data_IF_035602594831
#
_entry.id   IF_035602594831
#
_cell.length_a   1.000
_cell.length_b   1.000
_cell.length_c   1.000
_cell.angle_alpha   90.00
_cell.angle_beta   90.00
_cell.angle_gamma   90.00
#
_symmetry.space_group_name_H-M   'P 1'
#
loop_
_entity.id
_entity.type
_entity.pdbx_description
1 polymer ?
#
# COMPACT_ATOMS: atom_id res chain seq x y z
N UNK A 1 69.25 26.82 -60.59
CA UNK A 1 68.61 27.82 -59.50
C UNK A 1 67.31 27.36 -59.10
N UNK A 2 66.36 26.58 -58.33
CA UNK A 2 65.68 27.17 -57.44
C UNK A 2 64.12 26.65 -57.93
N UNK A 3 63.66 25.86 -57.68
CA UNK A 3 62.49 25.40 -57.53
C UNK A 3 61.57 25.82 -55.93
N UNK A 4 60.81 26.88 -56.39
CA UNK A 4 60.14 27.87 -55.45
C UNK A 4 59.50 26.42 -54.34
N UNK A 5 59.80 26.10 -53.21
CA UNK A 5 58.52 24.79 -52.15
C UNK A 5 57.73 26.21 -51.72
N UNK A 6 56.67 26.18 -52.37
CA UNK A 6 55.08 26.70 -51.55
C UNK A 6 54.81 25.78 -50.32
N UNK A 7 54.99 26.69 -49.27
CA UNK A 7 54.77 25.95 -48.55
C UNK A 7 53.40 25.58 -48.03
N UNK A 8 52.75 23.87 -47.99
CA UNK A 8 51.17 24.04 -47.66
C UNK A 8 50.26 24.48 -46.68
N UNK A 9 49.56 24.74 -47.23
CA UNK A 9 48.69 26.21 -46.14
C UNK A 9 48.05 25.29 -44.92
N UNK A 10 48.13 25.39 -43.92
CA UNK A 10 47.56 24.63 -42.98
C UNK A 10 46.17 24.08 -42.44
N UNK A 11 45.69 22.79 -42.75
CA UNK A 11 44.24 22.45 -42.76
C UNK A 11 43.41 22.69 -41.28
N UNK A 12 42.84 23.65 -40.84
CA UNK A 12 42.23 24.42 -39.49
C UNK A 12 41.29 22.49 -38.84
N UNK A 13 42.37 22.19 -38.49
CA UNK A 13 41.50 21.18 -38.12
C UNK A 13 40.53 21.20 -36.93
N UNK A 14 39.59 21.44 -36.30
CA UNK A 14 38.61 21.44 -35.45
C UNK A 14 38.74 20.41 -34.14
N UNK A 15 39.15 21.31 -33.52
CA UNK A 15 39.97 21.06 -32.24
C UNK A 15 39.01 19.70 -31.24
N UNK A 16 39.54 19.31 -30.40
CA UNK A 16 38.72 18.37 -29.47
C UNK A 16 37.73 18.85 -28.64
N UNK A 17 37.72 20.26 -28.38
CA UNK A 17 36.15 20.40 -27.96
C UNK A 17 35.23 20.74 -28.46
N UNK A 18 35.40 20.73 -30.32
CA UNK A 18 34.01 20.54 -30.77
C UNK A 18 33.44 18.92 -31.26
N UNK A 19 34.69 18.07 -31.07
CA UNK A 19 34.22 16.94 -31.36
C UNK A 19 33.96 15.58 -29.93
N UNK A 20 34.51 16.81 -28.91
CA UNK A 20 33.70 16.29 -27.55
C UNK A 20 32.27 16.88 -27.13
N UNK A 21 32.37 18.52 -27.43
CA UNK A 21 31.22 19.17 -27.30
C UNK A 21 30.06 18.31 -28.11
N UNK A 22 29.82 17.99 -28.82
CA UNK A 22 29.28 17.05 -30.19
C UNK A 22 29.00 15.88 -29.79
N UNK A 23 29.76 15.20 -29.40
CA UNK A 23 29.77 13.80 -28.80
C UNK A 23 28.71 13.74 -27.45
N UNK A 24 28.84 14.62 -26.49
CA UNK A 24 28.17 15.29 -25.12
C UNK A 24 26.97 15.40 -25.50
N UNK A 25 26.25 16.25 -26.82
CA UNK A 25 25.06 16.50 -27.31
C UNK A 25 24.58 15.21 -27.78
N UNK A 26 24.88 14.30 -28.41
CA UNK A 26 24.68 13.21 -29.09
C UNK A 26 24.31 12.70 -27.80
N UNK A 27 24.92 12.43 -26.56
CA UNK A 27 24.89 11.47 -25.41
C UNK A 27 23.61 12.02 -25.02
N UNK A 28 23.42 13.07 -25.10
CA UNK A 28 22.26 14.09 -24.13
C UNK A 28 21.10 13.40 -25.13
N UNK A 29 21.32 13.38 -25.93
CA UNK A 29 20.26 13.49 -26.66
C UNK A 29 19.73 11.92 -26.82
N UNK A 30 20.36 10.94 -26.90
CA UNK A 30 19.99 9.63 -26.90
C UNK A 30 19.67 9.19 -25.70
N UNK A 31 20.06 9.85 -24.30
CA UNK A 31 19.67 9.72 -23.09
C UNK A 31 17.69 10.59 -23.01
N UNK A 32 17.55 11.82 -23.28
CA UNK A 32 16.52 11.88 -23.72
C UNK A 32 15.44 11.67 -24.49
N UNK A 33 16.27 10.81 -25.18
CA UNK A 33 15.23 9.84 -26.46
C UNK A 33 15.01 8.97 -25.71
N UNK A 34 16.20 7.92 -24.96
CA UNK A 34 15.36 6.85 -23.95
C UNK A 34 14.70 7.21 -22.87
N UNK A 35 14.95 8.45 -22.24
CA UNK A 35 13.54 8.69 -21.49
C UNK A 35 12.30 9.40 -21.55
N UNK A 36 12.19 9.71 -23.30
CA UNK A 36 10.93 10.19 -23.51
C UNK A 36 10.31 8.74 -24.03
N UNK A 37 10.88 7.79 -24.63
CA UNK A 37 10.43 6.35 -25.54
C UNK A 37 10.55 5.43 -23.86
N UNK A 38 11.06 5.38 -22.89
CA UNK A 38 10.06 5.08 -21.82
C UNK A 38 8.83 5.39 -21.21
N UNK A 39 9.41 6.88 -21.23
CA UNK A 39 7.90 7.50 -20.49
C UNK A 39 6.51 7.34 -21.19
N UNK A 40 6.59 7.36 -22.67
CA UNK A 40 5.58 6.60 -23.93
C UNK A 40 5.65 5.35 -23.68
N UNK A 41 6.20 4.64 -23.21
CA UNK A 41 5.74 3.05 -23.06
C UNK A 41 5.02 2.84 -21.74
N UNK A 42 5.56 3.29 -20.84
CA UNK A 42 5.18 3.32 -19.30
C UNK A 42 3.33 4.45 -19.40
N UNK A 43 3.28 5.79 -20.32
CA UNK A 43 2.06 6.15 -20.59
C UNK A 43 1.26 5.00 -21.25
N UNK A 44 1.50 4.27 -22.44
CA UNK A 44 0.61 3.34 -23.06
C UNK A 44 0.27 1.90 -22.04
N UNK A 45 1.15 1.71 -21.69
CA UNK A 45 0.99 0.22 -20.46
C UNK A 45 0.25 0.81 -19.28
N UNK A 46 0.25 1.87 -18.94
CA UNK A 46 -0.81 2.59 -17.78
C UNK A 46 -2.26 3.02 -18.45
N UNK A 47 -2.46 3.00 -19.92
CA UNK A 47 -4.02 3.57 -20.95
C UNK A 47 -4.39 1.67 -21.01
N UNK A 48 -3.39 1.04 -21.15
CA UNK A 48 -3.80 -0.59 -21.42
C UNK A 48 -4.40 -1.07 -20.20
N UNK A 49 -3.80 -1.00 -18.50
CA UNK A 49 -3.98 -1.44 -17.44
C UNK A 49 -5.52 -0.77 -16.92
N UNK A 50 -6.02 0.44 -17.50
CA UNK A 50 -6.88 1.40 -16.63
C UNK A 50 -8.15 1.50 -17.82
N UNK A 51 -9.16 2.12 -16.97
CA UNK A 51 -10.32 2.31 -18.20
C UNK A 51 -10.87 4.06 -17.48
N UNK A 52 -11.69 4.52 -18.67
CA UNK A 52 -12.54 5.56 -18.32
C UNK A 52 -13.61 6.04 -17.92
N UNK A 53 -13.75 4.12 -17.47
CA UNK A 53 -15.43 4.05 -16.66
C UNK A 53 -15.12 3.26 -15.76
N UNK A 54 -15.98 3.41 -14.65
CA UNK A 54 -15.86 2.30 -13.31
C UNK A 54 -16.41 1.13 -13.60
N UNK A 55 -15.64 -0.03 -13.17
CA UNK A 55 -16.46 -1.18 -13.43
C UNK A 55 -18.28 -1.05 -12.57
N UNK A 56 -18.85 -1.84 -13.03
CA UNK A 56 -20.23 -1.73 -11.90
C UNK A 56 -19.72 -3.07 -10.64
N UNK A 57 -19.77 -2.81 -9.93
CA UNK A 57 -19.22 -3.32 -8.39
C UNK A 57 -20.66 -3.77 -8.14
N UNK A 58 -21.17 -4.93 -7.98
CA UNK A 58 -22.54 -5.47 -7.48
C UNK A 58 -22.80 -4.39 -5.78
N UNK A 59 -23.88 -4.12 -5.90
CA UNK A 59 -24.08 -4.17 -4.36
C UNK A 59 -25.03 -5.28 -3.73
N UNK A 60 -24.77 -5.43 -2.12
CA UNK A 60 -25.46 -6.93 -1.82
C UNK A 60 -26.59 -6.20 -0.67
N UNK A 61 -27.81 -6.71 -1.85
CA UNK A 61 -28.79 -5.95 -1.29
C UNK A 61 -29.44 -7.39 -0.08
N UNK A 62 -30.21 -6.76 1.21
CA UNK A 62 -29.80 -7.22 2.18
C UNK A 62 -31.39 -6.85 3.16
N UNK A 63 -32.10 -7.22 3.57
CA UNK A 63 -33.27 -6.64 4.38
C UNK A 63 -32.74 -5.31 5.54
N UNK A 64 -33.12 -4.46 5.75
CA UNK A 64 -33.02 -3.46 6.89
C UNK A 64 -33.38 -4.80 7.97
N UNK A 65 -33.95 -5.87 8.31
CA UNK A 65 -33.46 -6.41 10.14
C UNK A 65 -32.23 -7.26 9.96
N UNK A 66 -31.59 -7.72 8.70
CA UNK A 66 -30.18 -8.18 8.60
C UNK A 66 -29.32 -7.39 8.75
N UNK A 67 -29.43 -5.76 7.90
CA UNK A 67 -28.11 -4.85 8.12
C UNK A 67 -28.29 -4.87 9.57
N UNK A 68 -29.37 -4.23 10.28
CA UNK A 68 -28.93 -4.06 11.82
C UNK A 68 -28.35 -5.06 12.62
N UNK A 69 -28.59 -6.16 12.34
CA UNK A 69 -27.94 -7.57 12.83
C UNK A 69 -26.50 -7.69 12.22
N UNK A 70 -25.99 -7.20 10.97
CA UNK A 70 -24.62 -7.01 11.07
C UNK A 70 -23.84 -5.82 11.94
N UNK A 71 -24.57 -4.79 11.80
CA UNK A 71 -23.90 -3.57 12.32
C UNK A 71 -24.12 -4.02 14.21
N UNK A 72 -25.27 -4.65 14.60
CA UNK A 72 -24.81 -5.10 15.96
C UNK A 72 -23.94 -5.80 16.32
N UNK A 73 -23.79 -6.64 15.52
CA UNK A 73 -22.61 -7.78 15.68
C UNK A 73 -21.08 -6.81 15.93
N UNK A 74 -21.01 -5.99 15.02
CA UNK A 74 -19.97 -5.33 14.77
C UNK A 74 -19.95 -4.80 15.89
N UNK A 75 -21.14 -3.63 15.98
CA UNK A 75 -20.85 -2.81 17.56
C UNK A 75 -20.73 -3.37 18.59
N UNK A 76 -21.20 -5.25 18.94
CA UNK A 76 -21.01 -5.96 20.00
C UNK A 76 -19.51 -6.31 20.47
N UNK A 77 -19.05 -6.26 19.23
CA UNK A 77 -17.18 -6.64 18.89
C UNK A 77 -16.79 -5.23 19.23
N UNK A 78 -16.86 -4.32 18.74
CA UNK A 78 -16.03 -2.91 18.80
C UNK A 78 -16.21 -2.75 20.74
N UNK A 79 -17.49 -2.84 21.17
CA UNK A 79 -17.51 -2.35 22.55
C UNK A 79 -16.63 -3.22 23.39
N UNK A 80 -16.53 -4.59 23.35
CA UNK A 80 -15.45 -5.47 24.04
C UNK A 80 -13.94 -5.28 23.40
N UNK A 81 -13.72 -4.93 22.43
CA UNK A 81 -12.48 -4.16 21.87
C UNK A 81 -12.30 -2.57 22.50
N UNK A 82 -13.42 -1.90 22.56
CA UNK A 82 -13.01 -0.32 22.95
C UNK A 82 -12.59 -0.66 25.07
N UNK A 83 -13.60 -1.75 25.57
CA UNK A 83 -13.07 -1.85 26.91
C UNK A 83 -11.81 -2.74 26.80
N UNK A 84 -11.57 -3.49 26.29
CA UNK A 84 -9.82 -3.77 26.59
C UNK A 84 -9.52 -4.45 27.46
N UNK A 85 -10.78 -5.05 28.58
CA UNK A 85 -10.66 -6.28 29.38
C UNK A 85 -9.98 -7.40 29.04
N UNK A 86 -10.92 -8.11 27.77
CA UNK A 86 -11.12 -9.44 26.98
C UNK A 86 -10.18 -9.71 25.89
N UNK A 87 -9.93 -10.39 25.74
CA UNK A 87 -9.97 -11.24 24.04
C UNK A 87 -10.78 -11.17 23.25
N UNK A 88 -11.21 -10.61 22.51
CA UNK A 88 -12.27 -10.48 21.40
C UNK A 88 -12.28 -11.61 20.44
N UNK A 89 -13.11 -11.84 19.72
CA UNK A 89 -13.21 -12.48 18.46
C UNK A 89 -14.57 -12.38 17.21
N UNK A 90 -13.94 -12.19 16.40
CA UNK A 90 -15.31 -12.10 15.12
C UNK A 90 -15.00 -13.04 14.00
N UNK A 91 -16.06 -13.52 13.73
CA UNK A 91 -16.24 -14.22 12.16
C UNK A 91 -16.82 -13.68 11.04
N UNK A 92 -16.87 -13.34 10.16
CA UNK A 92 -17.64 -12.42 8.81
C UNK A 92 -17.31 -13.06 7.66
N UNK A 93 -18.47 -13.27 7.35
CA UNK A 93 -18.61 -13.80 5.92
C UNK A 93 -18.69 -12.94 4.89
N UNK A 94 -18.38 -13.79 2.94
CA UNK A 94 -18.42 -12.54 2.52
C UNK A 94 -19.71 -11.83 2.34
N UNK A 95 -20.89 -12.60 2.15
CA UNK A 95 -22.00 -11.75 2.38
C UNK A 95 -22.17 -10.81 3.34
N UNK A 96 -21.86 -10.97 4.60
CA UNK A 96 -21.88 -9.73 5.83
C UNK A 96 -21.06 -8.70 5.23
N UNK A 97 -19.56 -9.40 4.77
CA UNK A 97 -18.51 -7.93 4.13
C UNK A 97 -19.32 -7.00 3.12
N UNK A 98 -19.80 -7.80 2.24
CA UNK A 98 -20.74 -7.25 1.19
C UNK A 98 -21.58 -6.55 2.05
N UNK A 99 -22.37 -6.55 2.56
CA UNK A 99 -23.38 -6.12 2.90
C UNK A 99 -23.60 -4.61 3.77
N UNK A 100 -21.90 -4.97 4.38
CA UNK A 100 -21.68 -3.34 5.15
C UNK A 100 -21.14 -2.84 4.43
N UNK A 101 -20.07 -3.22 3.35
CA UNK A 101 -19.40 -2.31 2.62
C UNK A 101 -20.77 -1.52 1.39
N UNK A 102 -21.96 -2.21 1.10
CA UNK A 102 -22.93 -1.57 0.36
C UNK A 102 -23.69 -0.48 1.26
N UNK A 103 -23.97 -0.94 2.28
CA UNK A 103 -24.96 0.09 3.56
C UNK A 103 -24.30 0.69 4.87
N UNK A 104 -23.39 0.26 4.90
CA UNK A 104 -22.79 1.20 6.30
C UNK A 104 -22.25 2.30 6.03
N UNK A 105 -22.35 3.47 6.86
CA UNK A 105 -21.49 4.78 6.53
C UNK A 105 -19.96 4.65 6.87
N UNK A 106 -19.95 3.54 7.83
CA UNK A 106 -18.35 3.56 7.89
C UNK A 106 -17.91 2.93 6.68
N UNK A 107 -18.00 2.39 6.15
CA UNK A 107 -17.52 1.48 4.70
C UNK A 107 -17.67 2.47 3.48
N UNK A 108 -18.67 3.57 3.70
CA UNK A 108 -19.00 4.43 2.61
C UNK A 108 -17.91 4.89 1.45
N UNK A 109 -16.28 4.86 1.99
CA UNK A 109 -15.43 4.87 1.08
C UNK A 109 -15.23 3.61 -0.27
N UNK A 110 -15.54 2.73 0.68
CA UNK A 110 -15.82 1.20 -0.37
C UNK A 110 -17.00 0.94 -1.36
N UNK A 111 -17.70 1.59 -0.94
CA UNK A 111 -19.47 1.57 -1.60
C UNK A 111 -19.18 1.51 -3.23
N UNK A 112 -19.57 0.84 -3.95
CA UNK A 112 -19.50 0.81 -5.37
C UNK A 112 -17.85 0.95 -6.14
N UNK A 113 -16.63 0.24 -4.91
CA UNK A 113 -15.57 0.29 -5.29
C UNK A 113 -15.09 -1.05 -5.26
N UNK A 114 -15.27 -1.99 -3.87
CA UNK A 114 -15.00 -3.19 -3.77
C UNK A 114 -16.46 -4.26 -3.61
N UNK A 115 -15.92 -5.06 -4.12
CA UNK A 115 -16.61 -6.32 -3.70
C UNK A 115 -16.00 -7.48 -3.33
N UNK A 116 -15.97 -8.05 -1.96
CA UNK A 116 -15.05 -9.33 -1.31
C UNK A 116 -15.59 -10.43 -1.97
N UNK A 117 -14.85 -11.43 -2.20
CA UNK A 117 -14.92 -12.98 -2.36
C UNK A 117 -14.36 -13.96 -1.18
N UNK A 118 -14.77 -14.58 -0.75
CA UNK A 118 -13.78 -15.83 0.58
C UNK A 118 -14.44 -17.22 -0.53
N UNK A 119 -13.44 -18.06 -0.82
CA UNK A 119 -13.63 -19.13 -1.39
C UNK A 119 -11.96 -19.74 -0.38
N UNK A 120 -12.68 -21.22 0.57
CA UNK A 120 -12.35 -21.45 1.75
C UNK A 120 -11.76 -20.87 2.56
N UNK A 121 -10.16 -21.27 2.45
CA UNK A 121 -8.88 -20.22 3.01
C UNK A 121 -8.49 -18.88 1.86
N UNK A 122 -9.02 -18.68 0.74
CA UNK A 122 -8.50 -17.77 0.32
C UNK A 122 -9.65 -16.18 0.37
N UNK A 123 -8.97 -15.17 0.28
CA UNK A 123 -10.10 -14.05 0.24
C UNK A 123 -9.21 -13.37 -1.14
N UNK A 124 -10.35 -13.02 -1.85
CA UNK A 124 -10.57 -12.11 -2.82
C UNK A 124 -11.41 -10.82 -2.89
N UNK A 125 -11.63 -10.47 -4.49
CA UNK A 125 -12.44 -9.78 -4.85
C UNK A 125 -12.27 -9.01 -6.06
N UNK A 126 -13.60 -8.30 -6.37
CA UNK A 126 -13.47 -6.86 -7.38
C UNK A 126 -13.00 -5.94 -7.09
N UNK A 127 -12.56 -5.23 -7.85
CA UNK A 127 -12.15 -3.62 -7.65
C UNK A 127 -11.94 -2.92 -8.71
N UNK A 128 -12.84 -1.36 -8.23
CA UNK A 128 -13.48 -0.40 -9.13
C UNK A 128 -12.54 0.92 -8.48
N UNK A 129 -11.31 1.06 -8.83
CA UNK A 129 -10.62 2.11 -8.14
C UNK A 129 -10.17 3.52 -8.67
N UNK A 130 -10.75 4.35 -8.50
CA UNK A 130 -10.82 5.85 -9.30
C UNK A 130 -8.89 6.18 -8.73
N UNK A 131 -8.06 6.51 -10.03
CA UNK A 131 -6.61 6.87 -9.73
C UNK A 131 -6.19 8.37 -9.90
N UNK A 132 -7.40 9.23 -9.97
CA UNK A 132 -7.15 10.67 -9.63
C UNK A 132 -6.45 10.81 -8.04
N UNK A 133 -7.17 10.11 -7.26
CA UNK A 133 -6.74 9.51 -5.75
C UNK A 133 -5.30 9.67 -5.72
N UNK A 134 -4.92 8.89 -6.66
CA UNK A 134 -3.47 8.72 -6.49
C UNK A 134 -2.20 10.05 -7.27
N UNK A 135 -2.68 10.18 -8.13
CA UNK A 135 -1.96 11.18 -8.97
C UNK A 135 -2.97 12.27 -9.91
N UNK A 136 -2.95 13.45 -9.98
CA UNK A 136 -3.74 14.59 -10.80
C UNK A 136 -3.20 13.94 -12.30
N UNK A 137 -2.31 13.22 -12.96
CA UNK A 137 -1.80 12.78 -14.41
C UNK A 137 -3.17 11.42 -14.51
N UNK A 138 -3.64 10.78 -13.69
CA UNK A 138 -4.48 9.81 -13.69
C UNK A 138 -6.17 10.18 -14.13
N UNK A 139 -6.50 11.34 -13.64
CA UNK A 139 -7.76 12.01 -13.75
C UNK A 139 -8.93 11.54 -15.04
N UNK A 140 -9.66 10.95 -13.96
CA UNK A 140 -10.80 10.17 -14.80
C UNK A 140 -10.50 8.45 -15.56
N UNK A 141 -9.53 8.24 -14.96
CA UNK A 141 -9.16 6.44 -14.63
C UNK A 141 -9.26 5.70 -13.64
N UNK A 142 -10.06 4.71 -13.85
CA UNK A 142 -10.04 3.65 -13.01
C UNK A 142 -9.48 2.26 -13.42
N UNK A 143 -8.74 1.94 -11.93
CA UNK A 143 -8.26 0.78 -12.06
C UNK A 143 -9.30 -0.29 -11.79
N UNK A 144 -9.70 -1.28 -13.40
CA UNK A 144 -10.90 -2.15 -12.94
C UNK A 144 -10.62 -3.41 -12.78
N UNK A 145 -10.46 -4.63 -11.70
CA UNK A 145 -9.88 -5.76 -11.35
C UNK A 145 -10.52 -6.70 -10.82
N UNK A 146 -10.02 -7.88 -10.90
CA UNK A 146 -10.07 -9.39 -10.20
C UNK A 146 -9.25 -9.42 -9.57
N UNK A 147 -9.01 -10.01 -8.03
CA UNK A 147 -7.95 -10.55 -7.63
C UNK A 147 -7.78 -11.13 -6.10
N UNK A 148 -6.78 -11.77 -6.00
CA UNK A 148 -6.36 -12.51 -4.30
C UNK A 148 -5.37 -11.38 -3.64
N UNK A 149 -6.18 -11.57 -1.97
CA UNK A 149 -5.20 -10.48 -1.10
C UNK A 149 -5.05 -11.23 -0.31
N UNK A 150 -4.09 -10.89 0.52
CA UNK A 150 -3.93 -11.34 1.88
C UNK A 150 -3.75 -10.24 2.52
N UNK A 151 -5.12 -10.33 3.97
CA UNK A 151 -4.97 -9.53 4.92
C UNK A 151 -4.22 -9.62 6.24
N UNK A 152 -2.98 -8.38 7.02
CA UNK A 152 -2.51 -8.89 8.23
C UNK A 152 -2.37 -7.71 8.80
N UNK A 153 -2.39 -7.79 10.49
CA UNK A 153 -2.09 -6.55 10.92
C UNK A 153 -0.23 -6.54 11.75
N UNK A 154 0.17 -5.69 11.67
CA UNK A 154 1.32 -5.85 12.01
C UNK A 154 1.72 -4.56 13.16
N UNK A 155 1.92 -4.39 13.86
CA UNK A 155 2.08 -2.99 15.43
C UNK A 155 0.76 -2.46 15.14
N UNK A 156 -0.57 -2.85 14.95
CA UNK A 156 -1.90 -2.02 14.99
C UNK A 156 -1.63 -1.45 13.63
N UNK A 157 -0.85 -1.41 12.54
CA UNK A 157 -0.94 -1.21 11.11
C UNK A 157 -1.71 -2.36 10.10
N UNK A 158 -2.82 -2.35 9.76
CA UNK A 158 -3.31 -3.17 9.06
C UNK A 158 -2.65 -2.85 7.42
N UNK A 159 -2.15 -4.11 6.75
CA UNK A 159 -1.39 -4.60 5.43
C UNK A 159 -2.47 -5.50 4.41
N UNK A 160 -2.49 -5.18 3.77
CA UNK A 160 -3.05 -5.73 2.42
C UNK A 160 -1.97 -5.80 1.64
N UNK A 161 -1.65 -7.26 1.38
CA UNK A 161 -0.92 -7.52 -0.03
C UNK A 161 -1.51 -8.54 -1.10
N UNK A 162 -1.42 -7.82 -2.48
CA UNK A 162 -2.05 -7.84 -3.22
C UNK A 162 -1.32 -9.43 -3.58
N UNK A 163 -1.92 -10.80 -3.78
CA UNK A 163 -1.13 -12.01 -4.47
C UNK A 163 -1.40 -12.03 -6.19
N UNK A 164 -2.32 -11.72 -6.41
CA UNK A 164 -2.93 -12.05 -8.11
C UNK A 164 -3.95 -10.45 -8.16
N UNK A 165 -3.63 -10.03 -9.43
CA UNK A 165 -4.39 -8.77 -9.77
C UNK A 165 -4.81 -9.30 -11.79
N UNK A 166 -6.32 -9.21 -11.72
CA UNK A 166 -6.20 -9.36 -13.34
C UNK A 166 -6.69 -8.01 -13.71
N UNK A 167 -6.40 -7.73 -14.73
CA UNK A 167 -6.91 -6.55 -15.19
C UNK A 167 -7.80 -6.48 -16.87
N UNK A 168 -8.55 -6.33 -17.36
CA UNK A 168 -9.06 -6.56 -18.41
C UNK A 168 -9.26 -7.90 -18.81
N UNK A 169 -9.30 -9.02 -17.72
CA UNK A 169 -8.95 -10.55 -17.97
C UNK A 169 -7.07 -10.91 -18.15
N UNK A 170 -5.67 -9.86 -18.10
CA UNK A 170 -5.20 -10.13 -18.14
C UNK A 170 -3.96 -10.11 -16.53
N UNK A 171 -3.37 -10.92 -16.37
CA UNK A 171 -2.58 -10.62 -15.30
C UNK A 171 -1.54 -9.90 -15.03
N UNK A 172 -1.46 -9.00 -13.98
CA UNK A 172 -0.70 -7.91 -14.02
C UNK A 172 0.79 -8.89 -13.38
N UNK A 173 1.86 -8.50 -14.22
CA UNK A 173 3.41 -8.88 -14.05
C UNK A 173 3.60 -8.68 -12.84
N UNK A 174 4.04 -9.42 -11.84
CA UNK A 174 4.88 -9.46 -11.05
C UNK A 174 5.31 -8.19 -10.48
N UNK A 175 6.23 -7.74 -11.00
CA UNK A 175 7.10 -6.40 -10.78
C UNK A 175 5.88 -5.32 -10.59
N UNK A 176 4.96 -5.44 -11.32
CA UNK A 176 3.72 -4.25 -10.70
C UNK A 176 3.36 -4.66 -9.37
N UNK A 177 2.96 -5.97 -9.56
CA UNK A 177 2.40 -6.29 -8.10
C UNK A 177 3.34 -5.84 -6.62
N UNK A 178 4.91 -6.39 -7.25
CA UNK A 178 5.90 -6.04 -6.56
C UNK A 178 5.87 -4.81 -5.79
N UNK A 179 5.51 -3.58 -6.47
CA UNK A 179 5.63 -2.57 -6.79
C UNK A 179 4.64 -1.71 -6.13
N UNK A 180 3.36 -2.30 -6.44
CA UNK A 180 2.13 -1.98 -5.82
C UNK A 180 1.95 -2.48 -4.00
N UNK A 181 2.31 -3.68 -3.93
CA UNK A 181 2.63 -3.98 -2.66
C UNK A 181 3.31 -3.05 -1.90
N UNK A 182 4.46 -2.51 -2.10
CA UNK A 182 5.50 -2.00 -1.43
C UNK A 182 4.44 -0.83 -1.00
N UNK A 183 3.71 0.08 -0.80
CA UNK A 183 2.66 0.72 -0.68
C UNK A 183 1.86 0.03 0.10
N UNK A 184 1.84 0.40 1.66
CA UNK A 184 1.00 0.26 2.57
C UNK A 184 -0.74 1.11 1.91
N UNK A 185 -1.63 0.38 0.94
CA UNK A 185 -2.98 0.91 0.55
C UNK A 185 -4.05 0.83 1.94
N UNK A 186 -3.62 0.29 2.99
CA UNK A 186 -4.46 0.22 4.55
C UNK A 186 -4.09 1.08 5.54
N UNK A 187 -3.41 1.89 4.72
CA UNK A 187 -2.49 3.08 6.12
C UNK A 187 -3.47 4.10 6.14
N UNK A 188 -4.20 4.73 5.63
CA UNK A 188 -5.41 5.66 5.79
C UNK A 188 -6.11 4.97 6.61
N UNK A 189 -6.68 3.78 7.26
CA UNK A 189 -7.25 3.31 7.58
C UNK A 189 -7.21 3.58 9.32
N UNK A 190 -5.59 4.05 9.46
CA UNK A 190 -4.99 4.49 11.00
C UNK A 190 -5.51 5.89 11.11
N UNK A 191 -5.66 6.89 10.42
CA UNK A 191 -5.41 8.46 10.45
C UNK A 191 -6.06 9.15 11.27
N UNK A 192 -7.56 7.79 11.89
CA UNK A 192 -8.26 8.55 13.28
C UNK A 192 -7.53 7.63 14.31
N UNK A 193 -7.37 8.00 15.37
CA UNK A 193 -7.02 8.11 16.81
C UNK A 193 -8.12 6.80 17.41
N UNK A 194 -9.51 6.87 16.88
CA UNK A 194 -9.88 5.26 17.53
C UNK A 194 -9.90 4.54 16.57
N UNK A 195 -9.57 4.33 15.70
CA UNK A 195 -9.25 3.81 14.47
C UNK A 195 -7.91 2.88 15.06
N UNK A 196 -6.94 3.77 15.24
CA UNK A 196 -5.76 3.35 15.58
C UNK A 196 -5.81 2.47 16.81
N UNK A 197 -6.45 3.00 17.67
CA UNK A 197 -6.84 2.21 19.14
C UNK A 197 -7.30 1.08 18.93
N UNK A 198 -7.90 1.06 17.77
CA UNK A 198 -8.92 -0.68 17.96
C UNK A 198 -7.99 -1.52 17.42
N UNK A 199 -6.96 -0.62 16.49
CA UNK A 199 -6.23 -1.90 15.86
C UNK A 199 -4.82 -2.71 15.95
N UNK A 200 -4.07 -1.82 16.76
CA UNK A 200 -3.44 -2.45 17.89
C UNK A 200 -3.48 -3.02 18.87
N UNK A 201 -5.27 -3.32 18.89
CA UNK A 201 -5.53 -4.50 19.86
C UNK A 201 -5.76 -5.94 18.75
N UNK A 202 -5.39 -5.92 17.75
CA UNK A 202 -5.76 -6.94 16.95
C UNK A 202 -4.45 -7.66 16.52
N UNK A 203 -5.13 -9.08 16.91
CA UNK A 203 -3.80 -10.35 17.83
C UNK A 203 -3.63 -10.47 15.81
N UNK A 204 -4.73 -11.26 15.36
CA UNK A 204 -4.46 -11.70 14.23
C UNK A 204 -5.38 -11.51 13.35
N UNK A 205 -5.29 -11.71 11.59
CA UNK A 205 -6.56 -11.47 10.97
C UNK A 205 -6.11 -12.91 9.82
N UNK A 206 -7.15 -13.58 10.15
CA UNK A 206 -7.03 -14.77 8.71
C UNK A 206 -8.33 -15.25 8.48
N UNK A 207 -8.68 -16.18 7.49
CA UNK A 207 -9.36 -16.68 6.51
C UNK A 207 -9.55 -17.74 6.66
N UNK A 208 -10.18 -18.59 6.99
CA UNK A 208 -10.88 -20.19 7.49
C UNK A 208 -12.17 -20.34 7.27
N UNK A 209 -12.06 -21.60 6.51
CA UNK A 209 -13.62 -21.99 6.23
C UNK A 209 -14.65 -21.07 5.88
N UNK A 210 -14.17 -20.05 4.59
CA UNK A 210 -14.92 -19.21 4.33
C UNK A 210 -15.66 -17.71 5.27
N UNK A 211 -14.78 -17.60 6.04
CA UNK A 211 -14.93 -16.44 7.13
C UNK A 211 -13.41 -15.82 7.26
N UNK A 212 -14.05 -14.72 7.01
CA UNK A 212 -12.54 -13.50 7.57
C UNK A 212 -12.75 -13.65 9.39
N UNK A 213 -11.46 -13.94 10.08
CA UNK A 213 -11.50 -14.12 11.57
C UNK A 213 -10.92 -12.70 11.64
N UNK A 214 -10.85 -12.01 12.73
CA UNK A 214 -10.24 -11.62 13.63
C UNK A 214 -10.28 -11.55 14.88
N UNK A 215 -9.40 -11.25 15.56
CA UNK A 215 -9.32 -11.64 16.93
C UNK A 215 -8.26 -10.26 18.13
N UNK A 216 -8.61 -10.26 18.84
CA UNK A 216 -8.17 -8.83 19.37
C UNK A 216 -7.20 -9.13 21.00
N UNK A 217 -6.44 -8.95 21.35
CA UNK A 217 -5.64 -9.41 22.57
C UNK A 217 -6.58 -8.39 23.56
N UNK A 218 -6.47 -8.32 24.74
CA UNK A 218 -6.77 -7.37 25.90
C UNK A 218 -5.91 -6.32 25.75
N UNK A 219 -6.05 -5.07 25.99
CA UNK A 219 -5.46 -3.66 26.30
C UNK A 219 -3.88 -4.48 26.97
N UNK A 220 -2.95 -3.20 26.93
CA UNK A 220 -1.45 -3.83 27.42
C UNK A 220 -1.71 -3.17 28.75
N UNK A 221 -1.65 -3.40 30.21
CA UNK A 221 -1.79 -3.28 31.00
C UNK A 221 -0.85 -2.02 31.03
N UNK A 222 -1.20 -0.76 31.66
CA UNK A 222 -0.68 0.44 31.87
C UNK A 222 0.87 0.04 32.25
N UNK A 223 2.01 0.15 31.85
CA UNK A 223 3.17 0.14 31.40
C UNK A 223 3.67 0.13 32.94
N UNK A 224 3.97 -0.21 34.08
CA UNK A 224 4.26 -0.15 35.65
C UNK A 224 5.16 0.74 35.25
N UNK A 225 5.04 1.59 36.20
CA UNK A 225 6.18 3.22 36.20
C UNK A 225 7.45 2.51 36.50
N UNK A 226 8.14 2.61 35.63
CA UNK A 226 9.70 2.33 35.54
C UNK A 226 9.70 2.28 37.55
N UNK A 227 9.88 1.40 38.13
CA UNK A 227 10.58 0.63 39.40
C UNK A 227 11.87 1.94 39.68
N UNK A 228 11.61 2.71 40.44
CA UNK A 228 12.50 3.61 40.70
C UNK A 228 14.24 2.86 40.94
N UNK A 229 14.79 3.28 39.75
CA UNK A 229 15.90 3.02 39.75
C UNK A 229 16.92 2.66 41.00
N UNK A 230 17.29 1.24 41.35
CA UNK A 230 18.08 0.78 42.63
C UNK A 230 19.03 1.70 42.64
N UNK A 231 19.11 2.51 44.29
CA UNK A 231 19.99 3.45 44.20
C UNK A 231 21.40 2.85 44.66
N UNK A 232 22.34 3.66 43.45
CA UNK A 232 23.48 3.05 43.33
C UNK A 232 24.06 3.59 44.88
N UNK A 233 24.65 1.96 45.05
CA UNK A 233 25.58 2.32 46.53
C UNK A 233 26.48 3.04 46.53
N UNK A 234 26.66 3.74 47.30
CA UNK A 234 27.75 4.78 47.87
C UNK A 234 28.81 3.71 47.68
N UNK A 235 29.75 3.49 46.93
CA UNK A 235 31.37 3.39 46.48
C UNK A 235 31.99 4.23 47.77
N UNK A 236 32.29 3.32 48.76
CA UNK A 236 33.34 3.40 49.64
C UNK A 236 34.77 3.53 49.37
N UNK A 237 35.28 5.00 49.67
CA UNK A 237 36.65 5.86 49.50
C UNK A 237 37.24 4.63 49.44
N UNK A 238 38.57 4.52 48.26
CA UNK A 238 39.51 4.00 48.01
C UNK A 238 40.63 4.77 48.94
N UNK A 239 41.55 4.04 49.86
CA UNK A 239 42.21 4.55 50.56
C UNK A 239 43.56 4.54 49.89
N UNK A 240 44.22 5.34 49.63
CA UNK A 240 45.62 5.69 49.15
C UNK A 240 46.73 4.79 49.71
N UNK A 241 47.38 4.73 49.22
CA UNK A 241 48.88 3.74 49.53
C UNK A 241 49.54 4.79 49.91
N UNK A 242 50.03 4.91 51.31
CA UNK A 242 51.46 5.58 52.13
C UNK A 242 52.49 4.64 51.62
N UNK A 243 53.88 5.42 50.92
CA UNK A 243 55.11 5.65 51.17
C UNK A 243 55.27 5.94 53.10
#
# INVERSE_FOLDING_TARGET
MTDAHVPPVPKKGRGCFFYGCITCVVIIALILAGITFAFWKAKKFVISMTDTQSAVIEMTAVSGEQLREYEAKINAFLEIVRAGKEPARIELTALEINALISNSEMLKPLKGRVQVLIDNDRIGGKISVPLDEFSPAMKGRFLNGDGSFTLSCQNGVPLVQIEELSVKGKPVPKQFLDALNKENIAAKLTDTPEAAAILQRIKSVSVEGGKLIVETAPAPAPAAAPEPAPAIPEQPAQAAPEP
#
